data_IF_229737951661
#
_entry.id   IF_229737951661
#
_cell.length_a   1.000
_cell.length_b   1.000
_cell.length_c   1.000
_cell.angle_alpha   90.00
_cell.angle_beta   90.00
_cell.angle_gamma   90.00
#
_symmetry.space_group_name_H-M   'P 1'
#
loop_
_entity.id
_entity.type
_entity.pdbx_description
1 polymer ?
#
# COMPACT_ATOMS: atom_id res chain seq x y z
N UNK A 1 41.65 12.15 44.42
CA UNK A 1 40.82 11.29 43.62
C UNK A 1 39.49 12.23 43.08
N UNK A 2 38.98 11.42 42.39
CA UNK A 2 37.51 12.28 41.44
C UNK A 2 37.32 13.61 41.19
N UNK A 3 37.33 14.22 39.83
CA UNK A 3 36.37 14.85 39.33
C UNK A 3 35.69 14.76 38.22
N UNK A 4 33.91 14.73 38.32
CA UNK A 4 33.25 14.33 37.79
C UNK A 4 33.63 14.23 35.92
N UNK A 5 32.56 13.64 35.11
CA UNK A 5 32.68 13.48 33.96
C UNK A 5 31.01 13.61 34.01
N UNK A 6 30.98 15.07 32.98
CA UNK A 6 29.47 14.96 32.88
C UNK A 6 28.68 14.27 31.42
N UNK A 7 28.41 13.51 31.37
CA UNK A 7 27.76 12.92 30.37
C UNK A 7 26.51 13.05 29.53
N UNK A 8 26.81 14.37 28.66
CA UNK A 8 25.02 14.96 28.31
C UNK A 8 24.58 13.49 27.02
N UNK A 9 23.21 13.17 27.89
CA UNK A 9 22.96 12.20 26.90
C UNK A 9 21.73 13.12 26.13
N UNK A 10 22.39 13.51 24.30
CA UNK A 10 21.22 13.74 23.69
C UNK A 10 20.06 12.90 23.60
N UNK A 11 18.70 13.24 24.03
CA UNK A 11 17.72 12.08 23.64
C UNK A 11 17.17 13.14 22.37
N UNK A 12 17.29 12.34 21.41
CA UNK A 12 16.50 12.52 20.21
C UNK A 12 15.29 11.79 20.32
N UNK A 13 14.31 12.55 21.30
CA UNK A 13 13.06 11.94 20.81
C UNK A 13 12.58 12.04 19.63
N UNK A 14 12.06 11.40 18.57
CA UNK A 14 11.83 11.53 17.55
C UNK A 14 9.97 12.12 17.82
N UNK A 15 9.76 13.65 17.73
CA UNK A 15 8.32 14.40 17.81
C UNK A 15 7.67 12.95 17.10
N UNK A 16 6.89 12.26 17.55
CA UNK A 16 5.72 11.66 16.89
C UNK A 16 4.60 12.45 16.63
N UNK A 17 3.93 13.08 15.41
CA UNK A 17 2.95 14.15 15.11
C UNK A 17 2.03 13.60 15.78
N UNK A 18 0.77 14.26 16.23
CA UNK A 18 -0.32 13.97 16.63
C UNK A 18 -1.32 13.97 15.97
N UNK A 19 -2.21 12.17 16.21
CA UNK A 19 -3.19 11.78 14.96
C UNK A 19 -4.09 12.62 14.11
N UNK A 20 -4.13 12.87 13.50
CA UNK A 20 -5.40 13.58 12.66
C UNK A 20 -5.73 13.09 11.75
N UNK A 21 -6.73 13.58 10.74
CA UNK A 21 -7.42 13.77 9.79
C UNK A 21 -7.77 14.92 9.25
N UNK A 22 -8.00 14.89 7.93
CA UNK A 22 -8.11 16.15 7.40
C UNK A 22 -9.12 15.94 5.93
N UNK A 23 -10.03 16.61 5.54
CA UNK A 23 -10.65 16.73 4.25
C UNK A 23 -10.28 17.90 3.64
N UNK A 24 -9.92 17.46 2.43
CA UNK A 24 -9.50 18.60 1.33
C UNK A 24 -10.44 18.24 0.38
N UNK A 25 -11.29 18.78 -0.33
CA UNK A 25 -12.24 19.03 -1.71
C UNK A 25 -12.37 20.07 -2.40
N UNK A 26 -11.71 20.09 -3.81
CA UNK A 26 -11.97 21.05 -4.90
C UNK A 26 -13.06 19.93 -5.95
N UNK A 27 -14.20 20.94 -6.11
CA UNK A 27 -15.21 20.38 -7.08
C UNK A 27 -15.83 19.44 -6.92
N UNK A 28 -15.46 18.24 -7.83
CA UNK A 28 -16.22 16.45 -7.28
C UNK A 28 -14.95 15.97 -6.97
N UNK A 29 -13.70 16.17 -6.75
CA UNK A 29 -12.74 15.51 -5.90
C UNK A 29 -12.43 15.84 -4.81
N UNK A 30 -12.45 14.64 -4.00
CA UNK A 30 -11.62 14.76 -2.78
C UNK A 30 -11.02 14.31 -1.72
N UNK A 31 -10.05 14.53 -0.97
CA UNK A 31 -9.18 13.76 -0.31
C UNK A 31 -8.94 13.61 0.90
N UNK A 32 -9.38 12.63 1.51
CA UNK A 32 -9.38 12.58 3.53
C UNK A 32 -7.21 12.21 2.91
N UNK A 33 -6.61 13.28 4.01
CA UNK A 33 -5.68 12.42 4.40
C UNK A 33 -5.54 12.38 6.22
N UNK A 34 -5.09 10.89 6.62
CA UNK A 34 -5.45 10.52 7.55
C UNK A 34 -3.31 10.68 7.83
N UNK A 35 -3.33 10.84 9.25
CA UNK A 35 -1.55 11.05 9.84
C UNK A 35 -1.73 11.08 10.62
N UNK A 36 -0.24 10.43 11.21
CA UNK A 36 0.29 9.65 12.98
C UNK A 36 -0.55 9.31 13.38
N UNK A 37 -1.19 8.04 12.75
CA UNK A 37 -1.92 6.93 13.46
C UNK A 37 -0.77 6.09 14.43
N UNK A 38 -1.50 5.54 15.50
CA UNK A 38 -0.37 4.97 16.28
C UNK A 38 -1.38 3.92 17.07
N UNK A 39 -2.97 3.43 16.58
CA UNK A 39 -3.48 2.61 17.10
C UNK A 39 -4.63 2.44 16.73
N UNK A 40 -5.29 1.66 16.29
CA UNK A 40 -6.50 1.15 16.16
C UNK A 40 -7.84 2.23 16.60
N UNK A 41 -7.57 2.52 17.65
CA UNK A 41 -8.66 3.34 18.00
C UNK A 41 -8.46 4.89 17.32
N UNK A 42 -7.38 5.34 16.81
CA UNK A 42 -7.19 6.54 16.10
C UNK A 42 -8.08 6.63 14.53
N UNK A 43 -8.64 5.38 14.38
CA UNK A 43 -9.39 5.12 12.76
C UNK A 43 -11.08 5.60 13.42
N UNK A 44 -11.61 5.43 14.76
CA UNK A 44 -12.47 5.61 15.12
C UNK A 44 -12.46 6.73 15.76
N UNK A 45 -11.45 7.43 16.28
CA UNK A 45 -11.71 9.21 16.77
C UNK A 45 -11.41 10.02 15.45
N UNK A 46 -11.21 9.98 14.73
CA UNK A 46 -10.32 11.06 13.62
C UNK A 46 -11.22 10.45 12.07
N UNK A 47 -11.71 9.71 11.74
CA UNK A 47 -12.02 9.27 10.81
C UNK A 47 -13.67 9.53 10.54
N UNK A 48 -14.05 10.94 10.13
CA UNK A 48 -15.32 11.38 9.82
C UNK A 48 -16.41 10.55 8.94
N UNK A 49 -16.86 9.83 9.37
CA UNK A 49 -17.61 8.59 8.84
C UNK A 49 -18.73 8.77 8.79
N UNK A 50 -20.26 9.04 7.67
CA UNK A 50 -19.65 8.61 6.41
C UNK A 50 -18.67 9.09 5.06
N UNK A 51 -17.79 8.47 4.64
CA UNK A 51 -17.24 9.13 3.91
C UNK A 51 -17.79 9.11 2.12
N UNK A 52 -18.17 9.17 1.61
CA UNK A 52 -18.73 8.44 0.39
C UNK A 52 -18.66 10.33 -0.54
N UNK A 53 -17.55 10.21 -2.01
CA UNK A 53 -17.69 11.09 -2.95
C UNK A 53 -17.61 10.48 -4.02
N UNK A 54 -17.79 10.60 -5.61
CA UNK A 54 -17.38 10.11 -6.77
C UNK A 54 -16.15 9.85 -7.30
N UNK A 55 -15.34 10.76 -6.34
CA UNK A 55 -13.81 10.64 -6.63
C UNK A 55 -12.95 10.89 -5.14
N UNK A 56 -13.38 9.90 -4.48
CA UNK A 56 -12.38 9.97 -2.86
C UNK A 56 -11.48 9.41 -2.82
N UNK A 57 -10.27 10.38 -2.87
CA UNK A 57 -9.10 9.37 -2.14
C UNK A 57 -8.88 9.71 -0.74
N UNK A 58 -8.39 8.27 -0.32
CA UNK A 58 -7.74 8.30 0.89
C UNK A 58 -6.31 8.07 1.10
N UNK A 59 -6.00 8.81 1.63
CA UNK A 59 -4.59 8.50 2.23
C UNK A 59 -4.21 8.35 3.63
N UNK A 60 -3.69 7.18 4.12
CA UNK A 60 -3.13 7.25 5.63
C UNK A 60 -1.65 7.39 5.67
N UNK A 61 -1.07 8.52 5.90
CA UNK A 61 0.67 8.88 6.09
C UNK A 61 1.21 8.66 7.27
N UNK A 62 3.20 8.51 7.10
CA UNK A 62 3.42 8.65 8.51
C UNK A 62 2.85 8.34 9.89
N UNK A 63 2.41 6.79 9.31
CA UNK A 63 1.68 6.27 10.49
C UNK A 63 2.40 4.63 11.16
N UNK A 64 2.56 4.22 12.55
CA UNK A 64 3.14 3.39 12.87
C UNK A 64 1.86 2.82 13.60
N UNK A 65 1.79 1.84 13.16
CA UNK A 65 0.41 0.92 13.54
C UNK A 65 1.12 -0.64 14.37
N UNK A 66 0.38 -1.35 14.79
CA UNK A 66 0.73 -2.55 15.50
C UNK A 66 0.34 -3.92 14.42
N UNK A 67 -1.23 -3.24 13.75
CA UNK A 67 -1.87 -3.81 12.75
C UNK A 67 -2.91 -2.62 12.00
N UNK A 68 -3.19 -2.69 11.13
CA UNK A 68 -4.72 -2.17 10.94
C UNK A 68 -5.59 -3.22 10.80
N UNK A 69 -6.65 -2.37 11.73
CA UNK A 69 -8.12 -2.45 12.63
C UNK A 69 -8.78 -3.01 11.72
N UNK A 70 -9.78 -4.59 11.98
CA UNK A 70 -10.69 -5.06 11.17
C UNK A 70 -11.76 -3.61 10.92
N UNK A 71 -12.32 -3.26 9.68
CA UNK A 71 -13.39 -1.85 9.60
C UNK A 71 -12.60 -1.03 9.86
N UNK A 72 -11.39 -0.42 9.36
CA UNK A 72 -10.64 0.55 9.27
C UNK A 72 -11.20 1.61 8.68
N UNK A 73 -11.61 0.98 7.53
CA UNK A 73 -12.29 1.73 6.04
C UNK A 73 -14.16 1.09 6.30
N UNK A 74 -14.20 1.27 7.21
CA UNK A 74 -15.94 1.11 7.08
C UNK A 74 -16.79 2.35 6.82
N UNK A 75 -17.82 2.66 6.38
CA UNK A 75 -18.59 3.87 5.82
C UNK A 75 -17.82 4.34 5.02
N UNK A 76 -16.23 4.00 3.79
CA UNK A 76 -15.42 4.92 3.34
C UNK A 76 -15.61 4.31 2.14
N UNK A 77 -15.91 5.38 1.20
CA UNK A 77 -16.60 4.48 -0.44
C UNK A 77 -15.40 5.85 -1.25
N UNK A 78 -13.77 5.16 -1.14
CA UNK A 78 -13.08 5.84 -1.75
C UNK A 78 -12.17 4.98 -3.21
N UNK A 79 -12.38 5.71 -4.34
CA UNK A 79 -11.61 5.29 -5.37
C UNK A 79 -10.05 4.83 -5.28
N UNK A 80 -9.48 5.46 -4.58
CA UNK A 80 -8.43 5.33 -4.35
C UNK A 80 -7.87 5.09 -2.78
N UNK A 81 -7.31 4.46 -2.90
CA UNK A 81 -6.35 4.12 -1.20
C UNK A 81 -4.76 4.08 -1.14
N UNK A 82 -4.78 5.29 -0.26
CA UNK A 82 -2.63 5.70 -0.50
C UNK A 82 -2.24 5.00 0.72
N UNK A 83 -1.29 4.42 0.70
CA UNK A 83 -0.39 4.36 2.74
C UNK A 83 0.94 4.55 2.26
N UNK A 84 1.48 5.98 2.45
CA UNK A 84 2.54 6.49 2.34
C UNK A 84 3.30 6.60 3.44
N UNK A 85 4.85 5.95 3.69
CA UNK A 85 5.01 5.62 4.91
C UNK A 85 4.47 5.71 6.60
N UNK A 86 3.70 4.09 5.99
CA UNK A 86 3.00 3.57 7.22
C UNK A 86 3.58 2.28 7.49
N UNK A 87 4.15 2.28 8.68
CA UNK A 87 4.63 0.79 9.59
C UNK A 87 3.35 0.21 9.79
N UNK A 88 3.16 -1.22 9.17
CA UNK A 88 2.57 -1.87 9.91
C UNK A 88 3.46 -3.60 10.34
N UNK A 89 3.32 -3.70 11.85
CA UNK A 89 3.80 -4.50 12.21
C UNK A 89 2.99 -6.22 11.77
N UNK A 90 2.26 -6.45 11.96
CA UNK A 90 1.21 -7.11 11.32
C UNK A 90 0.03 -6.87 10.45
N UNK A 91 -0.06 -7.76 9.33
CA UNK A 91 -0.54 -8.03 8.06
C UNK A 91 -1.95 -9.59 8.94
N UNK A 92 -1.74 -9.80 10.12
CA UNK A 92 -2.77 -11.05 10.31
C UNK A 92 -4.20 -10.68 10.29
N UNK A 93 -4.92 -11.49 9.49
CA UNK A 93 -6.50 -11.60 9.33
C UNK A 93 -7.14 -12.76 9.40
N UNK A 94 -8.52 -12.67 9.92
CA UNK A 94 -9.34 -14.07 9.36
C UNK A 94 -9.86 -13.24 8.26
N UNK A 95 -10.37 -13.80 7.09
CA UNK A 95 -10.97 -13.03 5.88
C UNK A 95 -12.44 -12.36 6.42
N UNK A 96 -12.78 -12.74 7.24
CA UNK A 96 -13.98 -11.70 8.08
C UNK A 96 -13.17 -10.67 8.67
N UNK A 97 -11.91 -10.81 9.00
CA UNK A 97 -11.36 -9.59 10.16
C UNK A 97 -10.65 -8.51 8.77
N UNK A 98 -10.67 -8.75 7.42
CA UNK A 98 -9.54 -8.14 6.51
C UNK A 98 -9.98 -6.72 6.55
N UNK A 99 -8.68 -6.34 7.16
CA UNK A 99 -8.91 -4.27 7.29
C UNK A 99 -9.49 -3.69 6.25
N UNK A 100 -9.37 -4.20 4.79
CA UNK A 100 -9.70 -4.11 3.99
C UNK A 100 -11.17 -3.56 3.21
N UNK A 101 -11.79 -4.68 3.83
CA UNK A 101 -13.60 -5.39 3.27
C UNK A 101 -14.66 -3.96 3.14
N UNK A 102 -14.35 -2.73 4.14
CA UNK A 102 -15.43 -1.68 3.58
C UNK A 102 -15.18 -1.27 2.43
N UNK A 103 -13.55 -1.37 1.53
CA UNK A 103 -13.21 -0.72 0.66
C UNK A 103 -13.60 -1.80 -0.62
N UNK A 104 -14.36 -3.36 -0.82
CA UNK A 104 -13.89 -3.83 -1.72
C UNK A 104 -14.25 -4.00 -2.97
N UNK A 105 -15.69 -3.42 -2.90
CA UNK A 105 -16.69 -2.81 -4.17
C UNK A 105 -15.75 -1.15 -4.53
N UNK A 106 -15.08 -0.39 -4.19
CA UNK A 106 -14.93 1.32 -4.07
C UNK A 106 -13.69 1.40 -4.15
N UNK A 107 -12.77 1.02 -4.02
CA UNK A 107 -11.17 1.01 -4.19
C UNK A 107 -10.65 0.73 -5.84
N UNK A 108 -10.41 1.06 -6.47
CA UNK A 108 -9.80 1.25 -8.53
C UNK A 108 -8.62 0.93 -7.97
N UNK A 109 -7.92 1.91 -7.57
CA UNK A 109 -6.46 2.47 -6.94
C UNK A 109 -5.83 1.94 -5.63
N UNK A 110 -4.47 1.39 -5.53
CA UNK A 110 -4.26 0.79 -4.54
C UNK A 110 -2.63 1.27 -4.56
N UNK A 111 -2.08 2.33 -3.62
CA UNK A 111 -0.72 2.68 -3.65
C UNK A 111 0.07 2.08 -2.07
N UNK A 112 0.99 2.01 -2.68
CA UNK A 112 1.96 1.74 -0.99
C UNK A 112 3.52 2.40 -1.51
N UNK A 113 3.85 3.67 -0.94
CA UNK A 113 4.73 4.87 -1.07
C UNK A 113 5.55 4.85 0.07
N UNK A 114 6.89 5.43 -0.18
CA UNK A 114 7.67 6.35 0.91
C UNK A 114 8.09 4.70 1.85
N UNK A 115 8.48 3.53 1.69
CA UNK A 115 8.98 2.47 2.38
C UNK A 115 7.61 1.92 3.15
N UNK A 116 6.46 2.34 2.83
CA UNK A 116 5.14 1.47 3.68
C UNK A 116 5.24 -0.17 4.06
N UNK A 117 5.08 -0.47 4.85
CA UNK A 117 5.21 -1.91 5.00
C UNK A 117 4.12 -2.56 3.87
N UNK A 118 4.81 -3.71 3.03
CA UNK A 118 4.42 -4.64 1.80
C UNK A 118 3.37 -5.54 2.94
N UNK A 119 2.27 -6.40 2.21
CA UNK A 119 1.31 -7.37 2.91
C UNK A 119 2.54 -8.21 3.00
N UNK A 120 2.64 -9.75 3.77
CA UNK A 120 3.14 -10.22 3.52
C UNK A 120 2.78 -11.93 1.94
N UNK A 121 1.76 -11.39 1.89
CA UNK A 121 0.63 -11.72 0.50
C UNK A 121 -0.06 -10.75 0.44
N UNK A 122 -0.30 -10.87 -1.01
CA UNK A 122 -1.18 -10.13 -2.02
C UNK A 122 -2.66 -10.96 -1.75
N UNK A 123 -2.60 -11.53 -0.76
CA UNK A 123 -3.90 -12.41 -0.83
C UNK A 123 -4.87 -11.77 -0.03
N UNK A 124 -4.63 -10.89 1.14
CA UNK A 124 -5.36 -9.71 1.64
C UNK A 124 -6.24 -8.75 0.41
N UNK A 125 -5.72 -8.79 -0.58
CA UNK A 125 -6.40 -7.71 -1.82
C UNK A 125 -7.45 -8.87 -2.49
N UNK A 126 -7.20 -9.77 -2.40
CA UNK A 126 -8.23 -10.72 -3.38
C UNK A 126 -9.39 -11.07 -3.52
N UNK A 127 -10.11 -10.20 -2.39
CA UNK A 127 -11.77 -10.04 -2.47
C UNK A 127 -11.92 -8.42 -3.24
N UNK A 128 -11.36 -7.87 -3.68
CA UNK A 128 -11.06 -6.07 -3.80
C UNK A 128 -11.35 -6.22 -5.11
N UNK A 129 -13.07 -6.42 -5.51
CA UNK A 129 -13.69 -6.54 -6.55
C UNK A 129 -13.43 -5.48 -7.17
N UNK A 130 -13.43 -3.90 -7.09
CA UNK A 130 -13.14 -2.82 -8.52
C UNK A 130 -12.06 -2.87 -8.47
N UNK A 131 -10.81 -3.61 -7.41
CA UNK A 131 -9.67 -2.55 -7.67
C UNK A 131 -8.96 -3.61 -9.48
N UNK A 132 -8.30 -2.45 -9.59
CA UNK A 132 -7.60 -2.76 -11.20
C UNK A 132 -5.92 -2.08 -11.34
N UNK A 133 -5.45 -1.14 -10.33
CA UNK A 133 -4.27 -0.90 -10.11
C UNK A 133 -3.62 -0.74 -8.71
N UNK A 134 -2.33 -1.38 -9.13
CA UNK A 134 -1.42 -1.38 -7.49
C UNK A 134 -0.36 -0.89 -8.35
N UNK A 135 0.14 0.08 -6.85
CA UNK A 135 1.15 0.91 -7.58
C UNK A 135 2.19 0.88 -6.54
N UNK A 136 3.70 0.77 -6.32
CA UNK A 136 4.39 0.25 -5.41
C UNK A 136 5.70 1.15 -5.45
N UNK A 137 6.24 2.04 -4.61
CA UNK A 137 6.97 3.29 -4.38
C UNK A 137 8.18 3.39 -3.46
N UNK A 138 9.48 3.66 -3.64
CA UNK A 138 10.00 3.57 -2.99
C UNK A 138 10.11 2.23 -1.66
N UNK A 139 10.31 1.07 -2.09
CA UNK A 139 10.19 0.00 -1.42
C UNK A 139 11.48 -1.06 -1.94
N UNK A 140 11.44 -1.83 -0.69
CA UNK A 140 12.23 -2.84 -1.13
C UNK A 140 11.02 -4.26 -1.38
N UNK A 141 11.04 -4.97 -2.09
CA UNK A 141 10.11 -6.48 -2.55
C UNK A 141 10.60 -7.28 -3.34
N UNK A 142 9.80 -8.58 -2.99
CA UNK A 142 10.07 -9.85 -4.37
C UNK A 142 8.66 -9.67 -4.88
N UNK A 143 9.62 -9.93 -6.04
CA UNK A 143 8.22 -10.29 -7.40
C UNK A 143 8.20 -11.82 -7.63
N UNK A 144 7.41 -12.57 -6.80
CA UNK A 144 6.97 -13.84 -6.21
C UNK A 144 5.64 -14.29 -7.65
N UNK A 145 5.57 -15.72 -7.40
CA UNK A 145 4.54 -15.94 -7.74
C UNK A 145 2.78 -15.53 -6.73
N UNK A 146 3.43 -15.72 -5.54
CA UNK A 146 1.84 -14.41 -4.81
C UNK A 146 1.18 -13.55 -5.34
N UNK A 147 1.99 -12.50 -6.50
CA UNK A 147 1.32 -11.69 -7.28
C UNK A 147 -0.09 -12.22 -8.10
N UNK A 148 -0.10 -13.75 -8.20
CA UNK A 148 -1.37 -14.58 -8.97
C UNK A 148 -2.71 -13.87 -7.48
N UNK A 149 -2.15 -14.20 -6.07
CA UNK A 149 -3.56 -13.92 -5.49
C UNK A 149 -4.11 -12.61 -5.43
N UNK A 150 -3.43 -11.96 -6.24
CA UNK A 150 -4.21 -10.49 -6.52
C UNK A 150 -5.49 -10.20 -7.23
N UNK A 151 -6.68 -9.65 -7.12
CA UNK A 151 -8.03 -9.72 -7.54
C UNK A 151 -7.69 -9.85 -9.06
N UNK A 152 -8.89 -10.80 -9.87
CA UNK A 152 -8.83 -11.12 -11.26
C UNK A 152 -9.21 -9.99 -12.02
N UNK A 153 -9.94 -8.88 -11.58
CA UNK A 153 -10.06 -7.79 -12.42
C UNK A 153 -8.47 -6.79 -12.79
N UNK A 154 -7.44 -7.49 -12.05
CA UNK A 154 -5.91 -6.38 -12.17
C UNK A 154 -5.79 -6.19 -13.27
N UNK A 155 -5.50 -4.55 -13.88
CA UNK A 155 -5.24 -4.35 -15.24
C UNK A 155 -3.87 -3.92 -15.09
N UNK A 156 -3.24 -3.33 -13.85
CA UNK A 156 -1.74 -2.52 -14.10
C UNK A 156 -1.08 -2.39 -12.76
N UNK A 157 0.10 -3.06 -12.90
CA UNK A 157 1.14 -3.45 -11.61
C UNK A 157 2.25 -2.08 -11.84
N UNK A 158 2.65 -1.07 -11.24
CA UNK A 158 3.52 -0.17 -11.14
C UNK A 158 4.34 -0.38 -9.97
N UNK A 159 5.77 -0.50 -10.03
CA UNK A 159 6.82 -0.68 -9.23
C UNK A 159 7.71 0.63 -9.71
N UNK A 160 7.60 1.84 -8.94
CA UNK A 160 8.90 2.32 -8.95
C UNK A 160 9.91 3.26 -8.02
N UNK A 161 10.82 2.98 -8.61
CA UNK A 161 12.10 3.71 -7.34
C UNK A 161 12.24 2.39 -6.29
N UNK A 162 12.17 1.52 -6.78
CA UNK A 162 12.27 0.10 -5.99
C UNK A 162 13.41 -0.51 -5.93
N UNK A 163 13.48 -1.94 -4.89
CA UNK A 163 15.11 -2.75 -5.14
C UNK A 163 14.10 -3.63 -4.76
N UNK A 164 13.92 -4.07 -6.54
CA UNK A 164 13.56 -5.59 -6.37
C UNK A 164 15.10 -6.44 -6.08
N UNK A 165 14.41 -7.50 -5.02
CA UNK A 165 15.62 -8.25 -4.50
C UNK A 165 15.25 -9.44 -4.93
N UNK A 166 14.10 -9.95 -5.59
CA UNK A 166 14.00 -11.39 -6.45
C UNK A 166 12.64 -11.03 -7.32
N UNK A 167 12.78 -11.97 -8.51
CA UNK A 167 11.90 -12.06 -8.97
C UNK A 167 11.42 -13.84 -9.53
N UNK A 168 10.47 -14.40 -9.62
CA UNK A 168 10.05 -15.61 -9.90
C UNK A 168 9.35 -15.25 -11.28
N UNK A 169 9.80 -16.13 -12.02
CA UNK A 169 9.59 -17.11 -13.59
C UNK A 169 8.11 -16.61 -13.98
N UNK A 170 7.43 -17.12 -12.49
CA UNK A 170 5.97 -16.64 -12.51
C UNK A 170 4.83 -15.69 -12.53
N UNK A 171 5.42 -14.98 -12.07
CA UNK A 171 5.19 -13.96 -10.76
C UNK A 171 4.28 -12.53 -11.35
N UNK A 172 3.92 -13.01 -12.74
CA UNK A 172 2.78 -12.93 -13.95
C UNK A 172 1.61 -13.62 -14.21
N UNK A 173 1.94 -14.74 -14.56
CA UNK A 173 1.49 -16.12 -14.66
C UNK A 173 -0.06 -16.16 -14.77
N UNK A 174 -0.92 -15.99 -13.38
CA UNK A 174 -1.63 -16.29 -13.05
C UNK A 174 -3.00 -14.26 -13.26
N UNK A 175 -2.16 -13.81 -13.61
CA UNK A 175 -2.55 -12.47 -13.40
C UNK A 175 -3.67 -12.15 -15.07
N UNK A 176 -4.20 -13.02 -15.72
CA UNK A 176 -4.96 -13.27 -16.86
C UNK A 176 -5.28 -12.17 -17.52
N UNK A 177 -5.50 -11.31 -17.00
CA UNK A 177 -6.45 -9.72 -17.36
C UNK A 177 -5.32 -8.37 -17.03
N UNK A 178 -3.63 -9.09 -16.99
CA UNK A 178 -3.19 -7.88 -16.63
C UNK A 178 -2.90 -7.45 -18.20
N UNK A 179 -2.57 -6.09 -18.45
CA UNK A 179 -2.82 -5.78 -19.39
C UNK A 179 -1.50 -4.81 -19.76
N UNK A 180 -0.87 -4.20 -18.34
CA UNK A 180 0.51 -3.27 -18.46
C UNK A 180 1.36 -3.42 -17.17
N UNK A 181 2.60 -3.50 -17.04
CA UNK A 181 3.35 -3.49 -15.97
C UNK A 181 4.57 -2.47 -16.24
N UNK A 182 4.78 -1.84 -15.24
CA UNK A 182 5.77 -0.82 -15.25
C UNK A 182 6.52 -1.26 -14.14
N UNK A 183 8.06 -1.31 -14.33
CA UNK A 183 8.85 -1.30 -13.46
C UNK A 183 10.25 -0.23 -13.50
N UNK A 184 10.14 0.79 -13.04
CA UNK A 184 10.55 2.07 -12.91
C UNK A 184 11.51 2.62 -12.56
N UNK A 185 12.68 2.75 -12.65
CA UNK A 185 14.04 3.56 -11.94
C UNK A 185 14.49 1.83 -11.12
N UNK A 186 14.01 0.46 -11.13
CA UNK A 186 14.22 -0.60 -10.47
C UNK A 186 15.68 -0.85 -11.06
N UNK A 187 16.59 -1.82 -10.25
CA UNK A 187 17.32 -2.35 -10.49
C UNK A 187 17.10 -3.56 -11.62
N UNK A 188 16.78 -3.24 -12.90
CA UNK A 188 16.21 -4.11 -14.04
C UNK A 188 17.60 -4.70 -14.15
N UNK A 189 18.94 -5.00 -13.86
CA UNK A 189 20.03 -5.51 -14.30
C UNK A 189 19.89 -7.36 -14.89
N UNK A 190 19.32 -8.05 -13.70
CA UNK A 190 18.88 -9.13 -13.91
C UNK A 190 17.56 -9.53 -13.90
N UNK A 191 16.37 -8.30 -14.54
CA UNK A 191 15.04 -8.82 -14.60
C UNK A 191 14.58 -9.20 -16.01
N UNK A 192 15.12 -8.74 -17.32
CA UNK A 192 15.10 -8.51 -18.04
C UNK A 192 14.96 -10.10 -19.15
N UNK A 193 15.33 -11.33 -18.29
CA UNK A 193 14.72 -12.85 -19.08
C UNK A 193 13.75 -13.40 -18.33
N UNK A 194 13.77 -13.19 -16.66
CA UNK A 194 12.51 -13.54 -16.21
C UNK A 194 11.37 -13.10 -16.42
N UNK A 195 10.95 -11.86 -15.99
CA UNK A 195 10.17 -11.35 -16.56
C UNK A 195 8.96 -11.87 -17.69
N UNK A 196 9.67 -12.12 -19.21
CA UNK A 196 9.48 -12.24 -20.47
C UNK A 196 9.23 -14.20 -20.23
N UNK A 197 9.72 -14.94 -18.92
CA UNK A 197 9.43 -16.40 -19.20
C UNK A 197 7.79 -16.65 -19.34
N UNK A 198 6.83 -16.47 -18.16
CA UNK A 198 5.72 -16.36 -19.01
C UNK A 198 5.14 -15.07 -18.24
N UNK A 199 4.68 -14.42 -19.41
CA UNK A 199 3.79 -12.77 -19.31
C UNK A 199 2.58 -13.51 -18.82
N UNK A 200 1.39 -12.69 -18.20
CA UNK A 200 0.25 -12.61 -18.63
C UNK A 200 -0.31 -12.58 -19.57
N UNK A 201 -1.62 -13.23 -20.12
CA UNK A 201 -2.24 -13.89 -21.12
C UNK A 201 -2.75 -12.09 -21.76
N UNK A 202 -3.34 -11.39 -21.05
CA UNK A 202 -4.13 -9.78 -21.67
C UNK A 202 -2.26 -8.90 -21.61
N UNK A 203 -0.94 -9.44 -21.58
CA UNK A 203 0.04 -8.32 -21.74
C UNK A 203 -0.04 -7.74 -23.02
N UNK A 204 0.17 -6.28 -22.72
CA UNK A 204 0.42 -5.21 -24.03
C UNK A 204 1.35 -4.56 -23.85
N UNK A 205 1.80 -3.63 -22.72
CA UNK A 205 2.61 -3.00 -21.80
C UNK A 205 3.61 -3.39 -21.41
N UNK A 206 5.17 -3.45 -21.38
CA UNK A 206 5.73 -3.50 -20.86
C UNK A 206 7.16 -2.66 -20.50
N UNK A 207 6.81 -2.04 -19.39
CA UNK A 207 7.64 -0.34 -19.58
C UNK A 207 8.86 -0.72 -18.31
N UNK A 208 9.84 -1.12 -18.55
CA UNK A 208 11.39 -1.29 -18.11
C UNK A 208 12.29 0.30 -17.86
N UNK A 209 11.97 1.15 -18.05
CA UNK A 209 12.53 2.17 -17.58
C UNK A 209 13.49 2.81 -16.50
#
# INVERSE_FOLDING_TARGET
>A
MSRAALAWLFLAGAALGSPSCHISSRNTTASVTCADFGSAMDFEHYIQRPLSRPTLSFVLRDSRLDRLPAGAFIDVSATSLELSNVTVETFEFAEEDNPFAGLRTSVENMTFSDNSTLPPSWAILADMESLRSLTIVDAVLNLTSDFGALPAGMLHVTVESAVVSFLDDWWLAQLTNLESVTLRNTDVSQLKRSIMARPAVALRNLDLS
#
